data_IF_074004814463
#
_entry.id   IF_074004814463
#
_cell.length_a   1.000
_cell.length_b   1.000
_cell.length_c   1.000
_cell.angle_alpha   90.00
_cell.angle_beta   90.00
_cell.angle_gamma   90.00
#
_symmetry.space_group_name_H-M   'P 1'
#
loop_
_entity.id
_entity.type
_entity.pdbx_description
1 polymer ?
#
# COMPACT_ATOMS: atom_id res chain seq x y z
N UNK A 1 -46.20 -2.31 13.92
CA UNK A 1 -44.70 -1.44 14.12
C UNK A 1 -43.86 -1.64 14.47
N UNK A 2 -43.48 -2.28 15.54
CA UNK A 2 -42.06 -2.63 15.64
C UNK A 2 -41.73 -3.82 14.88
N UNK A 3 -42.20 -4.62 14.68
CA UNK A 3 -41.38 -6.22 13.27
C UNK A 3 -40.44 -5.29 12.15
N UNK A 4 -41.17 -3.85 11.76
CA UNK A 4 -40.64 -3.31 10.56
C UNK A 4 -39.37 -2.53 10.83
N UNK A 5 -39.44 -2.49 11.74
CA UNK A 5 -38.07 -1.29 12.37
C UNK A 5 -37.25 -2.58 12.54
N UNK A 6 -37.71 -3.56 13.83
CA UNK A 6 -36.03 -4.60 13.62
C UNK A 6 -35.62 -5.17 12.21
N UNK A 7 -36.34 -5.34 10.97
CA UNK A 7 -36.06 -5.88 9.67
C UNK A 7 -35.18 -4.81 8.80
N UNK A 8 -35.60 -3.49 9.34
CA UNK A 8 -34.57 -2.31 8.82
C UNK A 8 -33.33 -2.59 9.54
N UNK A 9 -33.10 -2.63 10.68
CA UNK A 9 -31.67 -2.67 11.34
C UNK A 9 -31.05 -3.74 11.45
N UNK A 10 -31.84 -5.12 11.07
CA UNK A 10 -30.85 -6.06 10.83
C UNK A 10 -30.69 -5.95 9.22
N UNK A 11 -30.71 -5.75 8.15
CA UNK A 11 -30.11 -5.40 7.13
C UNK A 11 -29.05 -4.21 6.39
N UNK A 12 -29.28 -3.02 7.92
CA UNK A 12 -28.28 -2.18 7.55
C UNK A 12 -27.17 -2.32 8.29
N UNK A 13 -27.18 -3.48 9.72
CA UNK A 13 -25.72 -4.80 9.95
C UNK A 13 -25.34 -5.47 8.83
N UNK A 14 -26.05 -6.03 8.12
CA UNK A 14 -25.70 -7.18 6.99
C UNK A 14 -24.61 -6.05 5.83
N UNK A 15 -25.78 -4.71 5.33
CA UNK A 15 -24.68 -4.17 4.81
C UNK A 15 -23.01 -3.63 5.27
N UNK A 16 -23.14 -3.21 6.10
CA UNK A 16 -21.74 -3.20 7.05
C UNK A 16 -21.11 -3.82 7.36
N UNK A 17 -21.26 -5.41 7.52
CA UNK A 17 -20.38 -6.66 7.12
C UNK A 17 -19.94 -7.14 5.84
N UNK A 18 -20.93 -6.54 5.06
CA UNK A 18 -20.37 -6.79 3.36
C UNK A 18 -19.01 -5.87 3.41
N UNK A 19 -19.51 -4.24 3.62
CA UNK A 19 -18.23 -3.46 3.13
C UNK A 19 -16.53 -3.98 3.55
N UNK A 20 -16.45 -4.59 4.99
CA UNK A 20 -15.56 -4.67 5.34
C UNK A 20 -14.93 -6.15 4.71
N UNK A 21 -15.50 -6.73 4.07
CA UNK A 21 -14.77 -8.29 2.98
C UNK A 21 -14.16 -7.39 1.96
N UNK A 22 -14.21 -6.34 1.36
CA UNK A 22 -13.77 -5.99 -0.14
C UNK A 22 -12.42 -5.37 0.09
N UNK A 23 -11.61 -5.58 1.37
CA UNK A 23 -10.31 -4.44 1.72
C UNK A 23 -9.17 -5.78 1.44
N UNK A 24 -9.34 -6.26 0.70
CA UNK A 24 -8.01 -7.42 -0.07
C UNK A 24 -6.48 -6.44 -0.84
N UNK A 25 -6.52 -5.51 -0.51
CA UNK A 25 -5.63 -4.57 -1.16
C UNK A 25 -4.63 -3.90 -0.09
N UNK A 26 -3.17 -4.75 -0.47
CA UNK A 26 -2.05 -4.74 0.69
C UNK A 26 -0.98 -4.02 0.15
N UNK A 27 -0.23 -3.09 0.74
CA UNK A 27 1.28 -2.51 0.25
C UNK A 27 2.34 -3.16 1.25
N UNK A 28 3.07 -4.35 0.76
CA UNK A 28 4.15 -4.27 1.74
C UNK A 28 5.24 -4.04 1.57
N UNK A 29 6.25 -3.50 2.89
CA UNK A 29 7.31 -3.33 2.52
C UNK A 29 8.48 -4.64 2.87
N UNK A 30 9.24 -4.99 2.33
CA UNK A 30 10.01 -6.18 2.03
C UNK A 30 11.99 -6.25 1.79
N UNK A 31 12.00 -7.02 2.20
CA UNK A 31 13.38 -7.29 1.47
C UNK A 31 13.77 -7.81 0.26
N UNK A 32 12.67 -8.52 0.41
CA UNK A 32 12.84 -9.67 -0.82
C UNK A 32 11.23 -9.64 -1.21
N UNK A 33 10.79 -10.85 -2.34
CA UNK A 33 9.69 -11.34 -2.67
C UNK A 33 9.64 -12.36 -3.46
N UNK A 34 9.02 -13.52 -3.07
CA UNK A 34 9.15 -14.90 -4.02
C UNK A 34 8.07 -14.77 -5.28
N UNK A 35 8.38 -16.17 -5.78
CA UNK A 35 7.75 -16.54 -6.86
C UNK A 35 6.33 -16.19 -7.48
N UNK A 36 5.70 -16.54 -6.03
CA UNK A 36 4.60 -16.70 -5.82
C UNK A 36 3.71 -15.03 -5.71
N UNK A 37 4.71 -14.18 -5.31
CA UNK A 37 3.95 -12.63 -5.02
C UNK A 37 4.20 -12.74 -3.62
N UNK A 38 4.94 -13.01 -2.77
CA UNK A 38 4.69 -13.08 -1.43
C UNK A 38 6.06 -12.19 -0.89
N UNK A 39 5.72 -11.37 0.05
CA UNK A 39 6.75 -10.56 0.70
C UNK A 39 7.60 -11.69 1.56
N UNK A 40 9.20 -11.25 1.67
CA UNK A 40 9.73 -12.01 2.24
C UNK A 40 10.54 -10.65 3.31
N UNK A 41 11.05 -11.10 4.19
CA UNK A 41 11.32 -10.06 5.96
C UNK A 41 10.72 -9.03 5.91
N UNK A 42 9.40 -9.12 5.58
CA UNK A 42 8.10 -7.97 5.72
C UNK A 42 8.56 -6.99 6.77
N UNK A 43 8.27 -5.86 7.15
CA UNK A 43 8.72 -4.94 8.11
C UNK A 43 8.38 -3.60 7.77
N UNK A 44 7.50 -2.67 9.17
CA UNK A 44 7.64 -1.45 8.62
C UNK A 44 8.86 -0.56 9.04
N UNK A 45 9.80 -1.45 9.66
CA UNK A 45 10.74 -0.45 9.60
C UNK A 45 12.13 -1.11 9.50
N UNK A 46 13.00 -0.21 8.25
CA UNK A 46 14.24 -0.57 7.90
C UNK A 46 15.74 0.23 7.94
N UNK A 47 16.40 -0.27 8.27
CA UNK A 47 17.54 -0.01 8.61
C UNK A 47 18.27 0.28 7.30
N UNK A 48 19.08 1.57 6.95
CA UNK A 48 20.02 2.07 5.94
C UNK A 48 21.01 2.44 5.98
N UNK A 49 21.81 2.08 5.38
CA UNK A 49 23.43 2.95 5.35
C UNK A 49 23.56 3.99 4.97
N UNK A 50 23.95 5.18 5.19
CA UNK A 50 24.45 6.71 4.86
C UNK A 50 24.04 7.19 3.50
N UNK A 51 25.10 5.88 2.52
CA UNK A 51 25.07 6.06 1.22
C UNK A 51 23.75 4.96 0.61
N UNK A 52 22.94 4.71 1.31
CA UNK A 52 21.25 4.66 0.66
C UNK A 52 20.96 3.03 0.59
N UNK A 53 20.12 2.41 1.07
CA UNK A 53 19.66 0.81 0.87
C UNK A 53 18.89 0.80 0.27
N UNK A 54 18.19 -0.67 -0.36
CA UNK A 54 16.69 -0.43 -0.80
C UNK A 54 15.97 -1.18 -0.07
N UNK A 55 14.88 -1.58 -0.65
CA UNK A 55 13.84 -2.36 -0.47
C UNK A 55 12.80 -2.65 -1.09
N UNK A 56 12.19 -3.44 -1.13
CA UNK A 56 10.50 -3.04 -2.65
C UNK A 56 9.52 -3.29 -1.50
N UNK A 57 8.23 -2.29 -2.21
CA UNK A 57 7.15 -2.23 -2.33
C UNK A 57 6.55 -3.59 -3.12
N UNK A 58 5.40 -4.31 -2.55
CA UNK A 58 4.86 -5.15 -3.20
C UNK A 58 3.53 -5.26 -3.07
N UNK A 59 2.78 -4.80 -4.02
CA UNK A 59 1.32 -4.43 -4.06
C UNK A 59 0.60 -6.51 -4.13
N UNK A 60 -0.32 -6.26 -3.62
CA UNK A 60 -1.08 -7.54 -3.93
C UNK A 60 -2.42 -6.79 -3.97
N UNK A 61 -3.31 -7.47 -5.10
CA UNK A 61 -4.67 -6.97 -5.37
C UNK A 61 -5.72 -8.03 -5.13
N UNK A 62 -6.64 -7.77 -4.74
CA UNK A 62 -7.46 -8.38 -5.23
C UNK A 62 -8.57 -9.07 -6.21
N UNK A 63 -8.02 -8.25 -7.36
CA UNK A 63 -8.62 -8.66 -8.56
C UNK A 63 -7.48 -8.03 -9.85
N UNK A 64 -7.38 -8.34 -11.09
CA UNK A 64 -6.04 -7.59 -12.03
C UNK A 64 -6.28 -6.06 -11.62
N UNK A 65 -5.20 -5.27 -12.25
CA UNK A 65 -4.94 -4.07 -11.99
C UNK A 65 -5.07 -3.25 -12.90
N UNK A 66 -5.48 -3.85 -14.10
CA UNK A 66 -6.39 -3.14 -15.30
C UNK A 66 -6.14 -2.09 -15.96
N UNK A 67 -4.86 -1.87 -15.72
CA UNK A 67 -3.90 -0.54 -16.29
C UNK A 67 -2.27 -1.28 -16.51
N UNK A 68 -1.67 -0.40 -17.41
CA UNK A 68 -0.78 -0.63 -17.26
C UNK A 68 0.81 0.29 -17.11
N UNK A 69 0.33 1.06 -15.91
CA UNK A 69 0.84 1.99 -15.55
C UNK A 69 0.55 2.44 -13.63
N UNK A 70 1.43 2.02 -13.04
CA UNK A 70 1.12 2.22 -11.45
C UNK A 70 2.23 3.62 -11.22
N UNK A 71 2.05 4.01 -10.62
CA UNK A 71 2.73 5.58 -9.29
C UNK A 71 2.64 5.06 -7.75
N UNK A 72 3.82 5.44 -7.43
CA UNK A 72 3.83 5.30 -6.35
C UNK A 72 4.50 6.87 -5.33
N UNK A 73 3.41 7.32 -4.89
CA UNK A 73 3.66 8.47 -4.05
C UNK A 73 4.13 8.70 -2.86
N UNK A 74 5.27 9.45 -2.42
CA UNK A 74 5.81 8.84 -1.27
C UNK A 74 5.72 10.79 -0.10
N UNK A 75 5.47 10.52 0.62
CA UNK A 75 5.32 11.90 1.42
C UNK A 75 6.04 11.39 2.65
N UNK A 76 6.68 12.41 3.14
CA UNK A 76 7.36 12.83 4.46
C UNK A 76 6.00 12.97 5.59
N UNK A 77 6.10 11.67 6.45
CA UNK A 77 5.05 11.88 7.88
C UNK A 77 4.96 12.14 8.79
N UNK A 78 4.51 13.10 9.45
CA UNK A 78 4.67 13.74 10.80
C UNK A 78 3.73 13.55 11.89
N UNK A 79 4.68 13.78 13.22
CA UNK A 79 3.99 13.17 14.22
C UNK A 79 2.52 13.82 14.93
N UNK A 80 2.73 15.11 13.86
CA UNK A 80 1.44 15.96 13.80
C UNK A 80 0.13 15.36 13.21
N UNK A 81 0.22 14.56 12.71
CA UNK A 81 -0.63 13.76 11.41
C UNK A 81 -0.47 14.19 10.10
N UNK A 82 0.20 15.60 10.18
CA UNK A 82 0.82 16.08 8.72
C UNK A 82 1.88 15.55 7.94
N UNK A 83 1.61 15.28 6.30
CA UNK A 83 2.05 14.88 5.18
C UNK A 83 3.04 15.75 4.13
N UNK A 84 4.06 15.77 3.85
CA UNK A 84 4.44 16.68 3.11
C UNK A 84 5.01 15.75 1.84
N UNK A 85 4.88 16.23 0.70
CA UNK A 85 5.20 15.37 -0.41
C UNK A 85 6.71 15.19 -0.60
N UNK A 86 7.36 14.34 -1.40
CA UNK A 86 8.64 13.69 -1.07
C UNK A 86 9.08 13.61 -2.97
N UNK A 87 8.42 11.88 -3.20
CA UNK A 87 8.64 12.15 -4.53
C UNK A 87 7.63 10.78 -5.03
N UNK A 88 8.03 10.62 -6.50
CA UNK A 88 6.83 10.06 -7.39
C UNK A 88 7.87 8.87 -7.67
N UNK A 89 7.44 7.46 -7.85
CA UNK A 89 8.10 6.97 -8.77
C UNK A 89 7.14 5.80 -9.99
N UNK A 90 7.53 5.55 -10.61
CA UNK A 90 6.25 5.15 -11.77
C UNK A 90 6.95 3.48 -11.51
N UNK A 91 6.24 3.05 -12.01
CA UNK A 91 5.82 1.61 -12.75
C UNK A 91 5.10 1.08 -13.70
N UNK A 92 5.78 0.15 -14.43
CA UNK A 92 4.95 -0.60 -15.66
C UNK A 92 4.53 -1.84 -15.32
N UNK A 93 3.05 -1.99 -15.47
CA UNK A 93 2.86 -3.19 -14.63
C UNK A 93 1.93 -3.42 -16.30
N UNK A 94 1.65 -5.05 -16.08
CA UNK A 94 0.50 -5.78 -17.04
C UNK A 94 -0.92 -5.95 -16.31
N UNK A 95 -1.86 -5.65 -17.82
CA UNK A 95 -3.10 -5.58 -17.16
C UNK A 95 -3.82 -6.15 -16.55
N UNK A 96 -3.16 -7.43 -16.56
CA UNK A 96 -3.65 -8.42 -15.55
C UNK A 96 -3.27 -8.77 -14.61
N UNK A 97 -2.20 -8.31 -13.83
CA UNK A 97 -1.12 -8.30 -13.00
C UNK A 97 -2.37 -8.53 -11.62
N UNK A 98 -1.98 -9.18 -10.61
CA UNK A 98 -2.82 -9.03 -9.06
C UNK A 98 -1.82 -8.74 -8.33
N UNK A 99 -0.24 -8.85 -8.71
CA UNK A 99 0.60 -8.79 -7.75
C UNK A 99 1.52 -8.46 -8.65
N UNK A 100 2.30 -7.13 -7.99
CA UNK A 100 3.36 -6.79 -8.75
C UNK A 100 4.48 -5.93 -7.37
N UNK A 101 5.56 -6.04 -7.76
CA UNK A 101 6.64 -5.24 -7.05
C UNK A 101 7.72 -4.25 -7.66
N UNK A 102 8.07 -3.59 -6.98
CA UNK A 102 9.32 -2.12 -7.28
C UNK A 102 10.17 -2.05 -6.25
N UNK A 103 11.81 -1.83 -6.70
CA UNK A 103 12.82 -2.11 -5.84
C UNK A 103 12.98 -0.29 -5.75
N UNK A 104 13.42 0.25 -4.86
CA UNK A 104 12.90 1.14 -4.11
C UNK A 104 14.33 1.89 -3.20
N UNK A 105 15.07 2.72 -3.78
CA UNK A 105 16.18 3.20 -2.94
C UNK A 105 15.97 4.28 -2.02
N UNK A 106 16.70 4.16 -0.21
CA UNK A 106 16.32 5.73 0.06
C UNK A 106 17.35 5.60 0.65
N UNK A 107 17.47 7.34 1.14
CA UNK A 107 18.79 7.47 1.21
C UNK A 107 18.91 8.47 2.59
N UNK A 108 17.55 9.09 2.64
CA UNK A 108 17.23 9.57 3.91
C UNK A 108 16.11 8.88 4.87
N UNK A 109 16.38 8.65 6.19
CA UNK A 109 15.72 8.48 7.54
C UNK A 109 14.64 9.20 7.60
N UNK A 110 13.83 8.61 8.16
CA UNK A 110 12.03 9.51 8.19
C UNK A 110 10.99 8.42 8.36
N UNK A 111 9.73 9.05 8.80
CA UNK A 111 8.26 8.64 8.29
C UNK A 111 7.89 8.98 6.87
N UNK A 112 7.89 7.75 6.15
CA UNK A 112 7.27 7.81 4.84
C UNK A 112 5.85 7.17 4.25
N UNK A 113 5.01 8.18 4.36
CA UNK A 113 3.49 7.29 3.67
C UNK A 113 3.45 7.05 2.17
N UNK A 114 3.16 5.81 2.13
CA UNK A 114 3.30 5.67 0.47
C UNK A 114 1.93 5.26 0.33
N UNK A 115 1.42 5.75 -1.45
CA UNK A 115 0.33 5.72 -1.67
C UNK A 115 0.86 4.78 -3.51
N UNK A 116 0.17 3.64 -3.22
CA UNK A 116 0.33 2.88 -4.39
C UNK A 116 -1.20 3.25 -5.76
N UNK A 117 -0.69 4.34 -6.36
CA UNK A 117 -1.78 4.85 -7.22
C UNK A 117 -1.86 4.13 -8.54
N UNK A 118 -3.08 3.86 -9.37
CA UNK A 118 -3.95 3.57 -10.74
C UNK A 118 -3.54 4.74 -11.18
N UNK A 119 -2.32 4.51 -12.10
CA UNK A 119 -2.39 6.20 -13.42
C UNK A 119 -3.87 6.37 -14.49
N UNK A 120 -4.23 4.78 -14.33
CA UNK A 120 -5.45 4.95 -15.60
C UNK A 120 -6.46 5.48 -15.05
N UNK A 121 -6.75 5.53 -13.99
CA UNK A 121 -8.46 5.62 -13.37
C UNK A 121 -8.24 6.35 -11.44
N UNK A 122 -6.66 6.80 -11.76
CA UNK A 122 -6.42 7.54 -10.40
C UNK A 122 -7.00 7.16 -8.71
N UNK A 123 -7.13 6.03 -8.73
CA UNK A 123 -7.26 5.15 -7.60
C UNK A 123 -6.36 4.97 -6.86
N UNK A 124 -6.46 4.84 -5.46
CA UNK A 124 -5.82 4.47 -4.31
C UNK A 124 -5.99 2.84 -4.49
N UNK A 125 -4.81 2.13 -5.12
CA UNK A 125 -4.58 1.02 -5.36
C UNK A 125 -4.59 -0.08 -3.49
N UNK A 126 -3.67 0.68 -2.44
CA UNK A 126 -2.92 0.36 -1.22
C UNK A 126 -1.97 1.73 -0.89
N UNK A 127 -2.20 1.50 0.37
CA UNK A 127 -1.01 2.19 0.89
C UNK A 127 -0.67 1.77 1.87
N UNK A 128 0.60 2.61 2.99
CA UNK A 128 1.32 2.00 4.43
C UNK A 128 2.08 2.90 4.12
N UNK A 129 2.51 2.99 5.77
CA UNK A 129 3.54 3.63 6.35
C UNK A 129 4.97 2.86 6.64
N UNK A 130 6.08 3.02 6.15
CA UNK A 130 7.46 2.75 6.57
C UNK A 130 8.46 3.59 6.83
N UNK A 131 8.93 3.42 8.42
CA UNK A 131 9.90 4.12 8.86
C UNK A 131 11.43 3.37 8.33
N UNK A 132 12.43 4.54 7.94
CA UNK A 132 13.26 4.63 7.77
C UNK A 132 14.48 4.85 8.69
N UNK A 133 15.45 4.48 8.96
CA UNK A 133 16.71 4.65 10.01
C UNK A 133 17.67 4.37 9.78
N UNK A 134 18.83 5.36 9.70
CA UNK A 134 20.48 5.07 9.74
C UNK A 134 20.58 3.88 10.76
N UNK A 135 21.49 2.69 10.08
CA UNK A 135 22.46 1.81 11.27
C UNK A 135 23.11 2.26 11.49
N UNK A 136 23.46 2.10 12.91
CA UNK A 136 24.18 2.81 13.78
C UNK A 136 25.57 2.34 13.60
#
# INVERSE_FOLDING_TARGET
>A
MLKKLFFAMFLMIALFAFSNLTNAQTLYFCEDVDSDGYPIVESSVFNISPSGSYLYFLVRLSEAVECTSVRYELYNSYSDGSESYSTTIYQDVEYDWVWFYKQVTFYDAGYYKVYAICNCCEAVLASNTVRIQFRD
#
